data_IF_880509836446
#
_entry.id   IF_880509836446
#
_cell.length_a   1.000
_cell.length_b   1.000
_cell.length_c   1.000
_cell.angle_alpha   90.00
_cell.angle_beta   90.00
_cell.angle_gamma   90.00
#
_symmetry.space_group_name_H-M   'P 1'
#
loop_
_entity.id
_entity.type
_entity.pdbx_description
1 polymer ?
#
# COMPACT_ATOMS: atom_id res chain seq x y z
N UNK A 1 -3.28 -0.32 -3.78
CA UNK A 1 -4.73 0.16 -3.03
C UNK A 1 -4.92 1.37 -2.79
N UNK A 2 -4.07 2.36 -2.86
CA UNK A 2 -4.22 3.81 -3.05
C UNK A 2 -5.63 4.52 -3.86
N UNK A 3 -5.10 3.64 -4.75
CA UNK A 3 -6.08 4.03 -6.14
C UNK A 3 -7.18 3.46 -6.23
N UNK A 4 -7.21 2.50 -5.84
CA UNK A 4 -8.86 1.39 -4.96
C UNK A 4 -9.71 2.79 -4.44
N UNK A 5 -9.26 3.01 -3.20
CA UNK A 5 -9.38 3.80 -2.15
C UNK A 5 -9.97 4.82 -2.67
N UNK A 6 -9.47 5.92 -3.20
CA UNK A 6 -9.91 6.90 -4.02
C UNK A 6 -11.06 7.26 -5.21
N UNK A 7 -10.57 5.97 -5.71
CA UNK A 7 -12.07 5.72 -6.78
C UNK A 7 -13.09 5.19 -6.15
N UNK A 8 -13.10 4.75 -4.85
CA UNK A 8 -14.17 4.39 -4.16
C UNK A 8 -15.02 5.68 -3.36
N UNK A 9 -13.87 6.51 -2.89
CA UNK A 9 -14.56 7.70 -2.72
C UNK A 9 -15.08 8.72 -3.50
N UNK A 10 -14.59 8.61 -4.67
CA UNK A 10 -15.02 9.68 -6.20
C UNK A 10 -16.49 8.79 -6.50
N UNK A 11 -16.53 7.68 -6.10
CA UNK A 11 -18.04 7.05 -6.73
C UNK A 11 -19.02 6.77 -5.46
N UNK A 12 -18.64 8.44 -4.79
CA UNK A 12 -20.02 8.60 -3.52
C UNK A 12 -20.11 7.37 -2.14
N UNK A 13 -18.85 6.47 -2.03
CA UNK A 13 -18.55 5.33 -1.03
C UNK A 13 -19.65 4.02 -1.47
N UNK A 14 -20.21 3.84 -2.93
CA UNK A 14 -21.17 3.02 -3.14
C UNK A 14 -20.91 1.73 -2.80
N UNK A 15 -21.67 0.91 -2.03
CA UNK A 15 -21.49 -0.66 -2.61
C UNK A 15 -21.95 -1.43 -3.12
N UNK A 16 -23.00 -0.70 -4.52
CA UNK A 16 -22.74 -1.37 -6.11
C UNK A 16 -21.47 -1.54 -6.67
N UNK A 17 -20.80 -0.28 -6.16
CA UNK A 17 -19.35 -0.34 -6.85
C UNK A 17 -18.57 -1.29 -6.36
N UNK A 18 -18.48 -1.29 -5.13
CA UNK A 18 -17.91 -2.27 -4.72
C UNK A 18 -18.34 -3.68 -5.32
N UNK A 19 -19.50 -4.15 -5.15
CA UNK A 19 -19.96 -5.31 -6.15
C UNK A 19 -19.42 -5.70 -7.33
N UNK A 20 -19.67 -4.39 -8.08
CA UNK A 20 -18.86 -4.70 -9.59
C UNK A 20 -17.41 -4.58 -9.85
N UNK A 21 -16.74 -4.05 -9.06
CA UNK A 21 -15.07 -4.51 -8.66
C UNK A 21 -14.71 -5.63 -8.37
N UNK A 22 -15.43 -6.31 -7.62
CA UNK A 22 -14.97 -7.62 -6.92
C UNK A 22 -14.52 -6.93 -5.02
N UNK A 23 -15.15 -6.06 -4.88
CA UNK A 23 -14.34 -5.14 -3.27
C UNK A 23 -15.01 -5.23 -2.54
N UNK A 24 -14.38 -5.84 -1.00
CA UNK A 24 -15.01 -6.05 0.19
C UNK A 24 -15.55 -4.45 0.63
N UNK A 25 -17.08 -4.35 0.38
CA UNK A 25 -17.71 -3.05 1.36
C UNK A 25 -16.92 -2.47 2.27
N UNK A 26 -17.25 -3.69 3.34
CA UNK A 26 -17.27 -3.70 4.79
C UNK A 26 -15.28 -3.24 5.14
N UNK A 27 -14.57 -3.89 4.36
CA UNK A 27 -13.23 -3.15 4.35
C UNK A 27 -13.12 -1.49 4.45
N UNK A 28 -13.41 -1.33 3.12
CA UNK A 28 -13.10 -0.44 2.89
C UNK A 28 -14.12 0.91 3.82
N UNK A 29 -14.59 0.76 4.19
CA UNK A 29 -15.35 0.96 5.44
C UNK A 29 -14.44 1.41 7.07
N UNK A 30 -13.88 0.02 6.95
CA UNK A 30 -12.81 0.25 7.63
C UNK A 30 -12.13 1.04 7.88
N UNK A 31 -11.52 0.83 6.55
CA UNK A 31 -10.50 1.68 6.24
C UNK A 31 -10.62 3.30 5.96
N UNK A 32 -11.84 4.00 5.69
CA UNK A 32 -11.78 5.15 5.91
C UNK A 32 -12.34 5.58 7.69
N UNK A 33 -12.52 4.42 8.50
CA UNK A 33 -12.88 4.68 9.89
C UNK A 33 -11.93 5.09 10.83
N UNK A 34 -10.70 3.71 10.00
CA UNK A 34 -9.21 4.05 10.57
C UNK A 34 -8.27 5.28 9.99
N UNK A 35 -8.60 6.07 8.92
CA UNK A 35 -7.91 7.11 8.44
C UNK A 35 -8.87 8.13 8.90
N UNK A 36 -9.92 8.49 9.31
CA UNK A 36 -10.73 9.47 10.45
C UNK A 36 -10.20 9.23 11.90
N UNK A 37 -10.32 8.15 12.25
CA UNK A 37 -9.36 8.52 13.43
C UNK A 37 -8.51 8.91 13.77
N UNK A 38 -7.29 8.71 12.28
CA UNK A 38 -5.57 9.11 12.63
C UNK A 38 -5.71 10.58 11.96
N UNK A 39 -6.43 11.11 11.72
CA UNK A 39 -6.84 12.62 11.30
C UNK A 39 -7.19 13.35 12.12
N UNK A 40 -7.87 13.08 13.27
CA UNK A 40 -8.60 13.45 14.41
C UNK A 40 -6.96 13.69 15.57
N UNK A 41 -6.49 12.53 15.35
CA UNK A 41 -5.42 11.95 16.45
C UNK A 41 -4.12 13.83 15.96
N UNK A 42 -3.71 13.42 14.88
CA UNK A 42 -3.55 14.59 14.05
C UNK A 42 -3.50 15.95 14.78
N UNK A 43 -4.96 16.17 14.32
CA UNK A 43 -5.61 17.36 14.58
C UNK A 43 -5.50 18.05 16.05
N UNK A 44 -5.80 16.92 16.81
CA UNK A 44 -5.59 17.30 18.23
C UNK A 44 -3.99 17.80 18.65
N UNK A 45 -2.85 17.05 18.29
CA UNK A 45 -1.42 16.41 18.26
C UNK A 45 -1.32 17.80 17.62
N UNK A 46 -1.75 19.02 16.62
CA UNK A 46 -1.58 20.31 16.02
C UNK A 46 -0.31 20.07 14.86
N UNK A 47 -0.78 19.03 14.04
CA UNK A 47 -0.03 18.43 13.27
C UNK A 47 -0.64 19.11 11.85
N UNK A 48 0.23 19.43 11.15
CA UNK A 48 -0.02 19.85 9.92
C UNK A 48 -0.54 18.79 8.79
N UNK A 49 -2.01 18.57 8.07
CA UNK A 49 -2.24 17.58 7.34
C UNK A 49 -2.18 18.17 5.70
N UNK A 50 -0.98 17.90 5.06
CA UNK A 50 -0.39 18.28 4.03
C UNK A 50 -0.71 17.08 2.87
N UNK A 51 -0.80 17.37 1.75
CA UNK A 51 -1.09 16.17 0.49
C UNK A 51 0.12 16.56 -0.15
N UNK A 52 0.84 15.13 -1.02
CA UNK A 52 1.69 14.99 -1.75
C UNK A 52 1.14 15.52 -3.28
N UNK A 53 0.36 15.07 -3.44
CA UNK A 53 -0.54 15.63 -4.31
C UNK A 53 -0.46 14.41 -5.77
N UNK A 54 0.49 14.31 -6.51
CA UNK A 54 0.85 13.71 -7.48
C UNK A 54 2.04 13.07 -7.72
N UNK A 55 2.96 13.04 -6.26
CA UNK A 55 4.30 12.71 -6.48
C UNK A 55 4.54 11.16 -5.43
N UNK A 56 4.61 10.40 -6.01
CA UNK A 56 4.65 9.41 -5.09
C UNK A 56 5.91 8.58 -5.29
N UNK A 57 6.98 9.73 -5.11
CA UNK A 57 8.18 9.21 -4.79
C UNK A 57 8.00 9.58 -2.99
N UNK A 58 7.21 10.81 -2.38
CA UNK A 58 7.35 11.09 -1.62
C UNK A 58 6.61 9.63 -0.50
N UNK A 59 5.25 9.37 -1.53
CA UNK A 59 4.83 8.17 -0.36
C UNK A 59 5.25 7.02 -0.31
N UNK A 60 6.33 6.87 -1.62
CA UNK A 60 7.01 5.46 -1.40
C UNK A 60 8.63 5.53 -0.60
N UNK A 61 8.58 6.77 0.00
CA UNK A 61 9.76 6.94 0.87
C UNK A 61 9.46 6.95 2.26
N UNK A 62 8.29 7.06 2.84
CA UNK A 62 7.41 7.31 3.58
C UNK A 62 6.98 5.65 3.77
N UNK A 63 6.62 4.67 3.31
CA UNK A 63 6.60 3.03 3.17
C UNK A 63 8.34 2.52 3.08
N UNK A 64 9.02 3.06 2.47
CA UNK A 64 10.11 2.66 3.02
C UNK A 64 10.59 3.01 4.13
N UNK A 65 10.67 3.92 4.65
CA UNK A 65 10.94 4.35 5.99
C UNK A 65 10.24 3.54 7.17
N UNK A 66 8.68 3.28 6.62
CA UNK A 66 8.09 2.69 7.84
C UNK A 66 8.09 0.98 7.78
N UNK A 67 8.76 0.56 6.40
CA UNK A 67 9.18 -0.99 6.01
C UNK A 67 10.15 -1.38 5.95
N UNK A 68 10.85 -0.54 6.48
CA UNK A 68 12.76 -1.04 5.89
C UNK A 68 13.24 -2.03 6.55
N UNK A 69 12.75 -2.65 7.89
CA UNK A 69 12.76 -4.02 8.30
C UNK A 69 12.70 -5.20 7.36
N UNK A 70 11.39 -4.78 6.36
CA UNK A 70 11.00 -5.85 5.43
C UNK A 70 11.09 -5.06 4.24
N UNK A 71 12.17 -5.10 3.74
CA UNK A 71 13.15 -4.84 2.94
C UNK A 71 13.51 -5.98 1.69
N UNK A 72 13.78 -5.86 0.53
CA UNK A 72 14.34 -7.37 -0.05
C UNK A 72 14.54 -6.98 -1.62
N UNK A 73 15.66 -7.72 -1.49
CA UNK A 73 16.56 -7.80 -3.07
C UNK A 73 16.20 -8.73 -3.85
N UNK A 74 16.28 -8.77 -5.23
CA UNK A 74 16.40 -9.60 -6.17
C UNK A 74 17.20 -10.30 -6.62
N UNK A 75 17.35 -11.48 -5.96
CA UNK A 75 18.77 -12.43 -6.29
C UNK A 75 18.34 -13.25 -7.63
N UNK A 76 17.44 -13.69 -8.46
CA UNK A 76 17.07 -14.49 -9.49
C UNK A 76 15.65 -14.07 -9.68
N UNK A 77 15.29 -14.46 -11.20
CA UNK A 77 13.79 -14.11 -11.18
C UNK A 77 12.84 -14.89 -10.59
N UNK A 78 12.23 -14.23 -9.80
CA UNK A 78 10.83 -14.39 -8.96
C UNK A 78 11.06 -14.64 -7.51
N UNK A 79 12.51 -14.85 -7.24
CA UNK A 79 13.09 -14.89 -5.71
C UNK A 79 13.71 -13.50 -5.47
N UNK A 80 13.33 -13.16 -4.24
CA UNK A 80 13.35 -12.31 -3.14
C UNK A 80 14.40 -12.25 -2.15
N UNK A 81 15.49 -11.92 -1.88
CA UNK A 81 16.13 -12.10 -0.46
C UNK A 81 15.95 -10.84 0.52
N UNK A 82 15.48 -10.88 1.76
CA UNK A 82 14.94 -10.19 2.83
C UNK A 82 16.23 -9.20 2.85
N UNK A 83 16.54 -8.17 3.50
CA UNK A 83 18.11 -7.50 3.15
C UNK A 83 18.47 -7.50 4.76
N UNK A 84 17.82 -7.54 5.73
CA UNK A 84 17.85 -7.75 7.27
C UNK A 84 17.90 -9.39 7.83
N UNK A 85 17.32 -10.37 7.27
CA UNK A 85 17.44 -11.56 7.96
C UNK A 85 18.16 -12.47 6.73
N UNK A 86 18.00 -12.28 5.57
CA UNK A 86 18.52 -12.94 4.79
C UNK A 86 17.62 -14.22 4.19
N UNK A 87 16.22 -14.32 4.54
CA UNK A 87 15.15 -15.18 4.15
C UNK A 87 15.00 -14.75 2.92
N UNK A 88 14.95 -16.05 1.79
CA UNK A 88 14.75 -16.46 0.71
C UNK A 88 12.94 -16.18 0.25
N UNK A 89 12.13 -15.23 -0.06
CA UNK A 89 11.39 -15.37 -0.27
C UNK A 89 10.90 -15.04 -1.90
N UNK A 90 9.65 -15.52 -2.32
CA UNK A 90 8.58 -15.53 -3.54
C UNK A 90 7.68 -14.36 -3.57
N UNK A 91 7.36 -13.67 -4.85
CA UNK A 91 6.41 -12.57 -4.65
C UNK A 91 5.06 -13.60 -4.74
N UNK A 92 4.08 -13.17 -4.00
CA UNK A 92 2.53 -14.00 -3.92
C UNK A 92 1.88 -13.69 -5.28
N UNK A 93 1.25 -14.73 -5.75
CA UNK A 93 0.20 -14.22 -6.93
C UNK A 93 -0.53 -13.33 -6.77
N UNK A 94 -1.12 -13.30 -5.99
CA UNK A 94 -2.08 -11.91 -5.87
C UNK A 94 -1.35 -10.25 -5.77
N UNK A 95 0.06 -10.32 -5.37
CA UNK A 95 0.51 -8.99 -5.83
C UNK A 95 0.56 -9.02 -7.09
N UNK A 96 0.42 -7.56 -7.84
CA UNK A 96 0.60 -6.88 -8.57
C UNK A 96 1.81 -6.72 -9.39
N UNK A 97 2.69 -7.39 -8.61
CA UNK A 97 4.08 -7.22 -9.36
C UNK A 97 4.45 -8.88 -9.86
N UNK A 98 3.53 -9.71 -9.23
CA UNK A 98 3.46 -11.37 -10.16
C UNK A 98 3.69 -11.36 -11.41
N UNK A 99 2.91 -10.77 -12.40
CA UNK A 99 2.99 -10.55 -14.02
C UNK A 99 3.63 -9.33 -14.56
N UNK A 100 3.87 -8.80 -13.73
CA UNK A 100 4.67 -7.49 -14.17
C UNK A 100 6.26 -7.71 -15.01
N UNK A 101 6.29 -7.37 -16.37
CA UNK A 101 7.56 -8.09 -17.23
C UNK A 101 8.64 -7.20 -16.51
N UNK A 102 8.74 -6.50 -15.93
CA UNK A 102 10.32 -5.49 -14.95
C UNK A 102 10.06 -6.33 -13.56
N UNK A 103 11.07 -6.71 -13.11
CA UNK A 103 11.60 -7.52 -11.95
C UNK A 103 12.20 -6.13 -11.34
N UNK A 104 11.82 -5.53 -10.08
CA UNK A 104 12.28 -4.52 -9.71
C UNK A 104 13.65 -5.16 -9.13
N UNK A 105 14.24 -4.33 -9.32
CA UNK A 105 15.76 -4.89 -8.26
C UNK A 105 15.67 -4.81 -6.44
N UNK A 106 14.63 -3.86 -6.15
CA UNK A 106 14.64 -3.39 -4.61
C UNK A 106 12.96 -3.91 -4.43
N UNK A 107 12.53 -4.89 -3.60
CA UNK A 107 10.94 -4.01 -3.14
C UNK A 107 10.68 -4.08 -1.56
N UNK A 108 9.43 -3.36 -1.09
CA UNK A 108 9.47 -3.46 0.45
C UNK A 108 8.40 -4.45 0.32
N UNK A 109 8.11 -5.10 1.53
CA UNK A 109 6.46 -5.89 1.62
C UNK A 109 6.27 -5.31 3.00
N UNK A 110 4.58 -5.92 3.05
CA UNK A 110 3.87 -5.98 4.69
C UNK A 110 4.06 -7.10 5.63
N UNK A 111 3.94 -8.50 4.19
CA UNK A 111 3.38 -9.69 4.69
C UNK A 111 4.25 -10.37 3.93
#
# INVERSE_FOLDING_TARGET
MLNVYVQWIQNSCSPEWCRKHFLHFKKLQKVREIRSQIVEIMKKNRHSITSCRFDHDIVRKVICSAYFTNAAKCKTIGQYVNLRTGVAAFIHPSSCLFELGSIPDYIVYHE
#
